data_IF_674026868601
#
_entry.id   IF_674026868601
#
_cell.length_a   1.000
_cell.length_b   1.000
_cell.length_c   1.000
_cell.angle_alpha   90.00
_cell.angle_beta   90.00
_cell.angle_gamma   90.00
#
_symmetry.space_group_name_H-M   'P 1'
#
loop_
_entity.id
_entity.type
_entity.pdbx_description
1 polymer ?
#
# COMPACT_ATOMS: atom_id res chain seq x y z
N UNK A 1 -16.14 -14.92 -5.88
CA UNK A 1 -17.86 -14.79 -6.45
C UNK A 1 -18.78 -14.86 -5.29
N UNK A 2 -19.86 -14.11 -5.81
CA UNK A 2 -21.14 -13.74 -4.41
C UNK A 2 -22.02 -13.57 -5.51
N UNK A 3 -23.43 -13.17 -4.37
CA UNK A 3 -24.69 -13.08 -5.07
C UNK A 3 -24.82 -11.73 -4.38
N UNK A 4 -25.84 -10.85 -5.35
CA UNK A 4 -26.35 -9.69 -4.75
C UNK A 4 -27.65 -9.80 -4.25
N UNK A 5 -28.27 -9.85 -3.16
CA UNK A 5 -29.99 -10.11 -2.82
C UNK A 5 -30.78 -9.25 -4.22
N UNK A 6 -31.91 -9.73 -5.04
CA UNK A 6 -32.79 -9.10 -5.66
C UNK A 6 -33.22 -8.20 -4.40
N UNK A 7 -33.40 -6.80 -5.51
CA UNK A 7 -34.53 -6.01 -4.67
C UNK A 7 -33.72 -5.22 -3.55
N UNK A 8 -32.81 -5.05 -3.77
CA UNK A 8 -31.85 -4.05 -2.33
C UNK A 8 -31.62 -2.68 -3.38
N UNK A 9 -32.07 -1.50 -2.64
CA UNK A 9 -32.08 -0.33 -4.01
C UNK A 9 -30.71 0.59 -3.65
N UNK A 10 -29.97 -0.37 -2.23
CA UNK A 10 -28.87 0.66 -2.10
C UNK A 10 -27.82 -0.25 -1.66
N UNK A 11 -27.43 -1.78 -2.16
CA UNK A 11 -26.89 -2.82 -1.50
C UNK A 11 -24.77 -2.27 -1.95
N UNK A 12 -24.24 -1.79 -0.42
CA UNK A 12 -23.02 -1.72 -0.68
C UNK A 12 -22.24 -2.86 -0.40
N UNK A 13 -21.34 -3.01 -1.32
CA UNK A 13 -20.01 -4.07 -1.14
C UNK A 13 -18.99 -3.11 -1.20
N UNK A 14 -17.83 -3.70 -0.10
CA UNK A 14 -16.22 -3.50 -0.01
C UNK A 14 -15.64 -4.31 -0.07
N UNK A 15 -14.54 -3.92 -1.09
CA UNK A 15 -13.95 -5.25 -1.95
C UNK A 15 -12.38 -4.43 -2.15
N UNK A 16 -11.30 -5.05 -2.17
CA UNK A 16 -10.05 -4.39 -2.75
C UNK A 16 -10.35 -4.48 -4.17
N UNK A 17 -9.85 -2.83 -4.45
CA UNK A 17 -9.37 -2.55 -5.55
C UNK A 17 -7.65 -3.17 -6.45
N UNK A 18 -8.73 -4.46 -7.91
CA UNK A 18 -7.21 -5.14 -7.80
C UNK A 18 -5.86 -4.41 -8.56
N UNK A 19 -6.04 -3.36 -9.04
CA UNK A 19 -4.66 -2.31 -8.91
C UNK A 19 -4.83 -0.89 -8.44
N UNK A 20 -4.36 -0.69 -7.53
CA UNK A 20 -4.60 0.53 -6.39
C UNK A 20 -4.09 1.47 -7.31
N UNK A 21 -2.87 1.34 -8.02
CA UNK A 21 -1.78 2.67 -8.66
C UNK A 21 -2.79 2.53 -9.69
N UNK A 22 -3.32 2.00 -10.32
CA UNK A 22 -3.92 1.97 -12.07
C UNK A 22 -5.06 3.17 -11.55
N UNK A 23 -5.89 2.32 -10.47
CA UNK A 23 -7.04 3.46 -10.34
C UNK A 23 -7.02 4.81 -9.53
N UNK A 24 -5.86 4.78 -9.33
CA UNK A 24 -5.30 6.18 -8.62
C UNK A 24 -4.89 7.18 -10.03
N UNK A 25 -3.76 6.60 -10.97
CA UNK A 25 -3.67 7.34 -11.81
C UNK A 25 -5.37 7.68 -13.35
N UNK A 26 -5.81 6.52 -13.01
CA UNK A 26 -7.01 6.47 -13.73
C UNK A 26 -8.16 7.69 -13.21
N UNK A 27 -8.37 7.56 -11.72
CA UNK A 27 -9.27 8.77 -11.23
C UNK A 27 -8.53 10.31 -11.46
N UNK A 28 -7.39 10.03 -11.54
CA UNK A 28 -6.33 12.00 -11.18
C UNK A 28 -7.27 12.01 -12.42
N UNK A 29 -6.41 11.43 -14.04
CA UNK A 29 -6.73 11.73 -14.99
C UNK A 29 -8.26 12.16 -15.50
N UNK A 30 -9.09 11.67 -15.09
CA UNK A 30 -10.50 12.17 -14.64
C UNK A 30 -10.98 13.19 -14.55
N UNK A 31 -10.16 13.47 -13.44
CA UNK A 31 -10.43 14.38 -12.32
C UNK A 31 -9.96 16.01 -13.10
N UNK A 32 -8.45 15.69 -13.97
CA UNK A 32 -8.23 16.62 -14.13
C UNK A 32 -8.81 17.09 -15.58
N UNK A 33 -8.72 16.53 -16.47
CA UNK A 33 -10.03 16.40 -17.29
C UNK A 33 -11.36 17.08 -17.22
N UNK A 34 -12.17 16.64 -16.07
CA UNK A 34 -13.31 18.06 -15.90
C UNK A 34 -13.15 19.20 -15.03
N UNK A 35 -11.49 19.29 -14.71
CA UNK A 35 -11.12 20.53 -14.54
C UNK A 35 -10.28 21.18 -15.45
N UNK A 36 -10.70 21.00 -17.10
CA UNK A 36 -10.40 21.36 -17.96
C UNK A 36 -8.75 21.46 -18.19
N UNK A 37 -7.82 20.61 -17.84
CA UNK A 37 -6.95 20.35 -17.98
C UNK A 37 -6.52 18.99 -18.69
N UNK A 38 -6.14 19.20 -20.08
CA UNK A 38 -5.95 17.78 -21.35
C UNK A 38 -4.81 16.98 -20.35
N UNK A 39 -4.93 15.50 -20.24
CA UNK A 39 -4.27 14.38 -20.39
C UNK A 39 -3.69 13.55 -21.63
N UNK A 40 -3.30 12.63 -21.39
CA UNK A 40 -2.57 11.78 -22.07
C UNK A 40 -3.44 10.85 -22.86
N UNK A 41 -4.28 11.00 -21.86
CA UNK A 41 -5.76 9.62 -21.79
C UNK A 41 -4.80 8.38 -21.45
N UNK A 42 -4.03 8.27 -21.33
CA UNK A 42 -2.58 6.56 -21.30
C UNK A 42 -2.23 6.58 -19.93
N UNK A 43 -3.93 6.27 -18.85
CA UNK A 43 -3.13 5.86 -17.81
C UNK A 43 -2.60 4.47 -18.03
N UNK A 44 -1.84 4.22 -16.64
CA UNK A 44 -1.14 2.93 -16.48
C UNK A 44 -0.20 2.90 -15.27
N UNK A 45 -0.17 2.04 -14.61
CA UNK A 45 0.85 1.86 -13.30
C UNK A 45 2.05 1.14 -13.65
N UNK A 46 3.06 1.45 -12.50
CA UNK A 46 4.06 1.47 -12.51
C UNK A 46 5.05 -0.18 -13.17
N UNK A 47 3.58 -1.16 -12.80
CA UNK A 47 4.15 -2.55 -12.99
C UNK A 47 3.66 -3.01 -14.33
N UNK A 48 2.76 -2.00 -14.79
CA UNK A 48 2.29 -2.09 -16.27
C UNK A 48 3.47 -1.79 -17.12
N UNK A 49 3.74 -0.31 -17.29
CA UNK A 49 5.06 0.43 -17.89
C UNK A 49 6.09 -0.87 -17.93
N UNK A 50 6.91 -0.94 -16.64
CA UNK A 50 7.31 -2.36 -16.38
C UNK A 50 7.53 -3.73 -17.21
N UNK A 51 6.09 -4.04 -17.38
CA UNK A 51 5.93 -5.37 -18.24
C UNK A 51 5.96 -5.07 -19.18
N UNK A 52 5.90 -3.81 -19.83
CA UNK A 52 5.86 -3.01 -21.27
C UNK A 52 7.38 -3.19 -22.02
N UNK A 53 8.63 -2.70 -20.42
CA UNK A 53 9.53 -1.95 -21.14
C UNK A 53 9.27 -0.70 -21.74
N UNK A 54 8.18 0.05 -20.86
CA UNK A 54 8.20 1.48 -21.25
C UNK A 54 8.27 2.56 -20.28
N UNK A 55 8.89 2.16 -19.25
CA UNK A 55 9.17 3.13 -17.95
C UNK A 55 10.39 4.41 -19.07
N UNK A 56 9.57 5.41 -18.59
CA UNK A 56 10.42 6.86 -19.33
C UNK A 56 11.36 6.69 -18.01
N UNK A 57 12.69 7.21 -18.22
CA UNK A 57 14.25 7.51 -17.90
C UNK A 57 13.92 8.91 -18.13
N UNK A 58 13.30 9.84 -18.43
CA UNK A 58 12.80 11.35 -18.33
C UNK A 58 12.84 11.87 -16.81
N UNK A 59 13.76 12.69 -16.58
CA UNK A 59 14.08 12.93 -15.28
C UNK A 59 12.43 13.83 -14.83
N UNK A 60 11.97 13.55 -13.83
CA UNK A 60 10.39 14.15 -13.31
C UNK A 60 10.67 15.31 -12.76
N UNK A 61 9.94 16.11 -12.76
CA UNK A 61 9.28 17.52 -11.81
C UNK A 61 8.56 17.01 -10.93
N UNK A 62 9.00 17.26 -9.52
CA UNK A 62 8.13 17.30 -8.54
C UNK A 62 6.83 18.31 -8.86
N UNK A 63 6.06 17.99 -9.24
CA UNK A 63 4.62 19.15 -9.20
C UNK A 63 3.76 19.20 -7.61
N UNK A 64 3.95 18.19 -6.45
CA UNK A 64 3.52 18.58 -5.33
C UNK A 64 4.38 17.90 -4.66
N UNK A 65 4.31 18.16 -3.32
CA UNK A 65 4.48 17.51 -2.32
C UNK A 65 3.75 17.27 -0.92
N UNK A 66 2.95 16.16 -0.74
CA UNK A 66 1.88 15.88 0.53
C UNK A 66 2.81 15.24 1.77
N UNK A 67 2.77 15.80 2.34
CA UNK A 67 3.60 15.89 3.58
C UNK A 67 2.10 14.93 4.99
N UNK A 68 2.62 14.04 5.05
CA UNK A 68 1.48 12.85 6.04
C UNK A 68 1.81 13.61 7.58
N UNK A 69 0.68 13.38 8.35
CA UNK A 69 0.62 13.34 9.81
C UNK A 69 1.88 12.49 10.33
N UNK A 70 2.21 13.20 11.60
CA UNK A 70 3.34 12.54 11.94
C UNK A 70 2.86 10.77 12.01
N UNK A 71 3.73 10.43 12.33
CA UNK A 71 3.66 8.96 12.27
C UNK A 71 3.16 8.07 13.96
N UNK A 72 3.59 9.16 15.03
CA UNK A 72 2.62 8.93 16.42
C UNK A 72 0.92 9.48 16.25
N UNK A 73 0.17 9.66 15.34
CA UNK A 73 -0.94 9.89 15.17
C UNK A 73 -1.13 8.99 14.22
N UNK A 74 -0.82 8.60 12.96
CA UNK A 74 -1.17 7.27 12.01
C UNK A 74 -0.98 5.97 13.29
N UNK A 75 -0.02 5.61 14.29
CA UNK A 75 0.16 4.55 14.97
C UNK A 75 -1.20 4.48 15.47
N UNK A 76 -1.50 5.79 16.19
CA UNK A 76 -2.56 5.92 17.27
C UNK A 76 -3.93 5.77 16.32
N UNK A 77 -4.00 5.91 15.19
CA UNK A 77 -5.24 5.88 14.61
C UNK A 77 -5.21 4.69 14.03
N UNK A 78 -4.50 3.85 14.22
CA UNK A 78 -4.12 2.12 13.49
C UNK A 78 -4.63 1.40 14.72
N UNK A 79 -3.96 1.33 15.85
CA UNK A 79 -4.47 0.71 16.90
C UNK A 79 -6.04 0.88 17.70
N UNK A 80 -6.62 2.75 17.28
CA UNK A 80 -7.88 2.75 17.75
C UNK A 80 -8.77 1.82 16.62
N UNK A 81 -8.56 1.90 15.26
CA UNK A 81 -9.72 2.06 14.93
C UNK A 81 -9.13 0.45 13.59
N UNK A 82 -8.39 -0.49 14.26
CA UNK A 82 -7.46 -1.71 13.84
C UNK A 82 -7.49 -1.50 11.92
N UNK A 83 -7.34 -0.46 11.39
CA UNK A 83 -6.64 -0.18 9.89
C UNK A 83 -5.39 -0.67 9.36
N UNK A 84 -5.45 -2.13 8.72
CA UNK A 84 -4.62 -3.06 8.57
C UNK A 84 -3.75 -2.90 7.63
N UNK A 85 -4.36 -1.62 6.58
CA UNK A 85 -3.66 -1.13 5.87
C UNK A 85 -2.39 -0.29 6.02
N UNK A 86 -2.84 0.37 7.32
CA UNK A 86 -1.50 1.50 7.48
C UNK A 86 -0.56 0.47 8.03
N UNK A 87 -0.98 -0.46 9.20
CA UNK A 87 0.22 -1.57 9.74
C UNK A 87 0.83 -2.54 8.18
N UNK A 88 0.25 -2.68 7.27
CA UNK A 88 0.87 -3.01 6.35
C UNK A 88 2.10 -2.15 5.90
N UNK A 89 1.19 -0.65 5.44
CA UNK A 89 2.49 0.37 5.02
C UNK A 89 3.80 0.02 5.91
N UNK A 90 3.23 0.29 7.33
CA UNK A 90 4.18 0.80 7.93
C UNK A 90 5.50 -0.37 8.10
N UNK A 91 4.92 -1.87 7.91
CA UNK A 91 5.53 -2.89 7.68
C UNK A 91 6.40 -2.59 6.60
N UNK A 92 6.11 -2.48 5.15
CA UNK A 92 7.10 -2.29 4.21
C UNK A 92 7.59 -1.08 4.29
N UNK A 93 7.47 0.17 4.98
CA UNK A 93 8.37 1.31 5.05
C UNK A 93 9.66 0.64 6.00
N UNK A 94 9.26 -0.02 6.77
CA UNK A 94 10.42 -0.64 7.69
C UNK A 94 11.60 -1.45 6.68
N UNK A 95 10.52 -2.16 6.12
CA UNK A 95 11.55 -3.48 5.13
C UNK A 95 12.13 -2.06 3.91
N UNK A 96 11.64 -1.38 3.47
CA UNK A 96 12.36 -0.41 2.50
C UNK A 96 13.24 0.06 2.99
N UNK A 97 13.36 1.09 4.39
CA UNK A 97 14.29 1.57 5.18
C UNK A 97 15.47 0.68 5.71
N UNK A 98 15.12 0.01 6.19
CA UNK A 98 16.08 -1.09 6.54
C UNK A 98 16.86 -2.02 5.75
N UNK A 99 16.29 -2.75 4.96
CA UNK A 99 16.83 -3.42 3.62
C UNK A 99 16.72 -3.31 2.73
N UNK A 100 16.31 -1.63 1.84
CA UNK A 100 16.09 -1.15 0.60
C UNK A 100 15.21 -1.78 0.01
N UNK A 101 14.14 -2.86 0.44
CA UNK A 101 13.16 -3.60 -0.04
C UNK A 101 11.83 -3.74 0.49
N UNK A 102 10.91 -2.72 0.10
CA UNK A 102 9.64 -2.26 0.56
C UNK A 102 8.57 -3.49 0.39
N UNK A 103 9.14 -4.91 0.62
CA UNK A 103 8.13 -6.03 0.80
C UNK A 103 7.43 -6.58 2.40
N UNK A 104 6.17 -7.05 2.46
CA UNK A 104 5.87 -7.29 3.42
C UNK A 104 7.04 -8.88 4.59
N UNK A 105 7.57 -9.23 3.21
CA UNK A 105 8.53 -9.93 3.83
C UNK A 105 9.46 -9.36 4.59
N UNK A 106 10.49 -8.65 3.64
CA UNK A 106 11.61 -7.79 4.01
C UNK A 106 11.18 -6.93 5.82
N UNK A 107 10.00 -6.29 5.74
CA UNK A 107 9.39 -5.69 6.76
C UNK A 107 9.43 -6.65 8.17
N UNK A 108 8.87 -8.39 7.69
CA UNK A 108 8.78 -8.84 8.93
C UNK A 108 10.29 -9.74 9.56
N UNK A 109 11.15 -9.51 8.73
CA UNK A 109 12.62 -9.73 9.08
C UNK A 109 13.18 -8.88 9.83
N UNK A 110 12.54 -7.30 9.92
CA UNK A 110 13.27 -6.75 10.89
C UNK A 110 12.61 -6.57 12.11
N UNK A 111 11.50 -6.71 11.66
CA UNK A 111 10.90 -6.90 13.29
C UNK A 111 11.49 -8.16 13.67
N UNK A 112 11.18 -9.07 13.12
CA UNK A 112 11.73 -10.24 13.61
C UNK A 112 13.16 -10.20 14.25
N UNK A 113 14.22 -9.41 13.93
CA UNK A 113 15.74 -9.47 14.11
C UNK A 113 15.26 -8.59 15.14
N UNK A 114 14.89 -7.30 15.58
CA UNK A 114 14.58 -6.37 16.56
C UNK A 114 13.66 -7.29 17.91
N UNK A 115 13.27 -8.25 17.34
CA UNK A 115 12.29 -8.99 18.65
C UNK A 115 13.69 -9.71 19.54
N UNK A 116 13.97 -10.79 18.18
CA UNK A 116 14.92 -11.10 18.68
C UNK A 116 16.46 -10.62 19.77
N UNK A 117 16.58 -9.75 19.52
CA UNK A 117 17.82 -8.83 19.94
C UNK A 117 17.19 -8.36 21.21
N UNK A 118 16.29 -8.35 21.84
CA UNK A 118 15.25 -7.84 22.78
C UNK A 118 14.85 -9.03 23.50
N UNK A 119 15.03 -9.67 24.06
CA UNK A 119 15.78 -10.94 25.06
C UNK A 119 14.46 -11.44 25.31
N UNK A 120 13.26 -10.82 25.68
CA UNK A 120 12.08 -10.93 26.35
C UNK A 120 11.30 -11.51 25.79
N UNK A 121 11.48 -11.89 24.51
CA UNK A 121 10.11 -12.78 23.33
C UNK A 121 11.18 -14.14 22.59
N UNK A 122 11.47 -14.69 23.48
CA UNK A 122 12.48 -16.01 22.85
C UNK A 122 10.95 -17.25 22.51
N UNK A 123 9.94 -17.14 22.90
CA UNK A 123 8.91 -18.29 22.81
C UNK A 123 7.88 -17.11 21.82
N UNK A 124 7.93 -16.29 21.10
CA UNK A 124 7.17 -15.46 20.40
C UNK A 124 8.14 -15.83 18.73
N UNK A 125 9.26 -16.60 18.53
CA UNK A 125 9.90 -16.80 17.80
C UNK A 125 9.67 -17.95 17.08
N UNK A 126 8.66 -18.57 18.20
CA UNK A 126 7.88 -20.13 17.75
C UNK A 126 6.64 -19.90 16.86
N UNK A 127 6.16 -18.50 17.14
CA UNK A 127 4.75 -18.67 16.43
C UNK A 127 5.14 -17.96 15.20
N UNK A 128 6.16 -17.63 14.82
CA UNK A 128 6.43 -17.09 13.71
C UNK A 128 6.90 -18.03 12.26
N UNK A 129 7.75 -19.20 13.15
CA UNK A 129 8.07 -20.24 11.82
C UNK A 129 7.05 -21.20 11.63
N UNK A 130 5.74 -20.87 12.11
CA UNK A 130 4.37 -21.54 12.03
C UNK A 130 3.76 -21.18 10.79
N UNK A 131 3.93 -19.86 10.55
CA UNK A 131 2.98 -18.81 9.91
C UNK A 131 4.25 -18.83 8.33
N UNK A 132 4.76 -19.58 7.99
CA UNK A 132 5.64 -19.74 6.90
C UNK A 132 5.85 -21.01 6.18
N UNK A 133 4.68 -21.78 6.70
CA UNK A 133 4.04 -22.82 5.95
C UNK A 133 2.78 -22.73 5.70
#
# INVERSE_FOLDING_TARGET
RGTIPVGENKFTIKGSIPDPPFFAAHYLAGFLEKNGIETSKLTASYFDLERENKISTVKRNIIFIYQSPPLRDIVKRTNMKSVNLYCEAMLRMLGKKMKGKGTPKAGLEVVYDFLKEKTYLKNLVACYSFLQH
#
